data_IF_354232894176
#
_entry.id   IF_354232894176
#
_cell.length_a   1.000
_cell.length_b   1.000
_cell.length_c   1.000
_cell.angle_alpha   90.00
_cell.angle_beta   90.00
_cell.angle_gamma   90.00
#
_symmetry.space_group_name_H-M   'P 1'
#
loop_
_entity.id
_entity.type
_entity.pdbx_description
1 polymer ?
#
# COMPACT_ATOMS: atom_id res chain seq x y z
N UNK A 1 47.91 -40.29 -11.04
CA UNK A 1 47.87 -41.12 -11.89
C UNK A 1 46.97 -40.02 -13.27
N UNK A 2 47.44 -39.81 -14.43
CA UNK A 2 46.65 -39.74 -15.66
C UNK A 2 45.70 -40.72 -15.53
N UNK A 3 44.30 -39.98 -16.61
CA UNK A 3 43.79 -40.18 -17.50
C UNK A 3 42.93 -39.02 -18.50
N UNK A 4 42.84 -38.85 -19.46
CA UNK A 4 42.87 -38.24 -20.34
C UNK A 4 41.40 -39.17 -20.88
N UNK A 5 40.76 -37.90 -21.50
CA UNK A 5 39.57 -38.08 -22.57
C UNK A 5 39.07 -37.30 -23.16
N UNK A 6 38.94 -36.09 -23.61
CA UNK A 6 38.80 -35.85 -25.22
C UNK A 6 37.51 -36.32 -25.62
N UNK A 7 36.35 -35.97 -25.92
CA UNK A 7 35.73 -35.87 -27.09
C UNK A 7 34.65 -34.83 -27.72
N UNK A 8 35.42 -34.52 -28.09
CA UNK A 8 35.55 -33.04 -29.60
C UNK A 8 34.14 -33.35 -30.38
N UNK A 9 32.96 -32.82 -30.42
CA UNK A 9 31.90 -32.83 -31.54
C UNK A 9 31.61 -31.95 -31.97
N UNK A 10 32.34 -31.51 -33.49
CA UNK A 10 31.83 -30.45 -34.64
C UNK A 10 30.78 -30.80 -35.17
N UNK A 11 30.33 -30.25 -35.47
CA UNK A 11 28.92 -30.33 -36.68
C UNK A 11 28.50 -28.69 -37.19
N UNK A 12 28.62 -28.17 -38.08
CA UNK A 12 28.61 -27.80 -39.37
C UNK A 12 27.26 -27.15 -39.39
N UNK A 13 27.39 -26.25 -39.39
CA UNK A 13 27.18 -25.24 -40.62
C UNK A 13 25.59 -25.35 -41.29
N UNK A 14 24.48 -24.85 -41.22
CA UNK A 14 23.50 -24.09 -42.54
C UNK A 14 23.49 -22.53 -42.03
N UNK A 15 24.00 -21.68 -42.84
CA UNK A 15 23.92 -20.47 -43.25
C UNK A 15 22.69 -20.16 -44.71
N UNK A 16 21.41 -19.34 -43.85
CA UNK A 16 20.30 -19.44 -45.29
C UNK A 16 20.64 -18.00 -45.28
N UNK A 17 21.68 -17.54 -46.48
CA UNK A 17 21.04 -15.89 -46.76
C UNK A 17 20.27 -15.17 -46.68
N UNK A 18 20.52 -13.92 -46.67
CA UNK A 18 19.98 -13.14 -46.82
C UNK A 18 18.81 -12.50 -48.13
N UNK A 19 17.93 -11.89 -47.38
CA UNK A 19 17.07 -11.39 -47.94
C UNK A 19 16.60 -9.94 -47.66
N UNK A 20 17.21 -9.30 -47.79
CA UNK A 20 16.96 -7.85 -47.31
C UNK A 20 16.51 -6.82 -48.48
N UNK A 21 15.16 -6.40 -48.66
CA UNK A 21 14.48 -5.50 -49.13
C UNK A 21 13.98 -4.33 -48.19
N UNK A 22 14.60 -3.35 -48.77
CA UNK A 22 13.77 -2.00 -48.10
C UNK A 22 12.42 -1.65 -48.62
N UNK A 23 11.61 -1.27 -47.83
CA UNK A 23 10.22 -0.95 -48.12
C UNK A 23 9.45 -0.07 -46.92
N UNK A 24 9.87 1.36 -47.04
CA UNK A 24 9.08 2.49 -46.52
C UNK A 24 8.15 1.97 -45.00
N UNK A 25 8.37 2.63 -44.14
CA UNK A 25 7.85 3.22 -43.46
C UNK A 25 6.08 3.69 -43.88
N UNK A 26 5.02 2.98 -42.67
CA UNK A 26 4.07 3.29 -42.57
C UNK A 26 4.20 3.00 -40.92
N UNK A 27 3.36 3.91 -40.05
CA UNK A 27 3.34 4.13 -38.70
C UNK A 27 1.78 3.80 -38.37
N UNK A 28 1.46 2.98 -38.74
CA UNK A 28 0.23 2.39 -38.32
C UNK A 28 -0.14 1.44 -36.95
N UNK A 29 -0.51 2.26 -36.05
CA UNK A 29 -2.05 2.35 -35.58
C UNK A 29 -1.98 0.87 -34.85
N UNK A 30 -1.28 0.33 -34.02
CA UNK A 30 -2.25 -0.32 -32.65
C UNK A 30 -3.09 0.68 -31.89
N UNK A 31 -4.30 0.55 -32.61
CA UNK A 31 -5.58 0.98 -32.09
C UNK A 31 -5.73 -0.02 -30.43
N UNK A 32 -5.25 -0.17 -30.17
CA UNK A 32 -5.53 -0.89 -28.74
C UNK A 32 -5.67 0.86 -27.50
N UNK A 33 -6.15 1.94 -28.30
CA UNK A 33 -7.06 3.06 -27.79
C UNK A 33 -8.14 2.70 -26.82
N UNK A 34 -8.02 2.04 -25.67
CA UNK A 34 -9.23 2.13 -24.52
C UNK A 34 -9.33 3.85 -24.82
N UNK A 35 -10.76 4.42 -24.91
CA UNK A 35 -10.92 5.94 -24.55
C UNK A 35 -10.47 6.31 -23.10
N UNK A 36 -9.96 6.94 -23.39
CA UNK A 36 -9.86 7.93 -21.77
C UNK A 36 -11.04 8.56 -21.20
N UNK A 37 -12.53 7.97 -20.75
CA UNK A 37 -13.71 8.13 -21.17
C UNK A 37 -14.24 7.61 -20.13
N UNK A 38 -14.40 8.00 -18.42
CA UNK A 38 -15.92 8.21 -17.88
C UNK A 38 -15.63 6.38 -17.29
N UNK A 39 -15.24 6.63 -15.69
CA UNK A 39 -15.39 5.87 -14.08
C UNK A 39 -14.81 6.87 -13.66
N UNK A 40 -15.55 8.26 -13.32
CA UNK A 40 -15.35 8.98 -11.91
C UNK A 40 -16.09 7.70 -10.58
N UNK A 41 -14.71 7.20 -10.18
CA UNK A 41 -14.62 6.79 -8.95
C UNK A 41 -13.19 7.19 -8.78
N UNK A 42 -12.83 7.45 -7.46
CA UNK A 42 -11.62 7.77 -6.77
C UNK A 42 -10.44 6.42 -7.17
N UNK A 43 -9.47 7.26 -7.43
CA UNK A 43 -8.24 6.10 -8.53
C UNK A 43 -7.91 5.24 -7.20
N UNK A 44 -8.60 3.83 -7.31
CA UNK A 44 -7.70 2.37 -6.83
C UNK A 44 -6.45 2.44 -7.99
N UNK A 45 -5.64 3.42 -7.74
CA UNK A 45 -4.72 3.43 -9.06
C UNK A 45 -3.28 2.33 -8.12
N UNK A 46 -4.04 1.71 -6.98
CA UNK A 46 -2.98 0.49 -6.88
C UNK A 46 -3.26 -0.96 -7.81
N UNK A 47 -2.12 -1.28 -8.50
CA UNK A 47 -1.95 -2.02 -9.28
C UNK A 47 -0.82 -2.98 -9.01
N UNK A 48 -0.76 -3.47 -7.78
CA UNK A 48 0.16 -3.65 -6.87
C UNK A 48 -0.72 -4.24 -5.58
N UNK A 49 -1.11 -5.54 -5.49
CA UNK A 49 -0.99 -5.75 -3.74
C UNK A 49 -0.17 -6.71 -3.45
N UNK A 50 1.43 -6.30 -3.62
CA UNK A 50 2.25 -6.51 -2.79
C UNK A 50 1.65 -5.45 -1.09
N UNK A 51 1.86 -6.71 0.02
CA UNK A 51 1.62 -6.03 1.07
C UNK A 51 3.07 -7.29 1.95
N UNK A 52 3.96 -5.99 2.60
CA UNK A 52 5.40 -6.73 2.81
C UNK A 52 5.33 -6.86 4.20
N UNK A 53 4.97 -6.15 4.96
CA UNK A 53 4.64 -6.56 6.66
C UNK A 53 3.31 -7.56 6.85
N UNK A 54 2.23 -7.35 5.78
CA UNK A 54 1.25 -8.36 6.02
C UNK A 54 0.07 -7.84 6.93
N UNK A 55 -0.43 -6.42 7.12
CA UNK A 55 -0.92 -5.81 7.53
C UNK A 55 -2.19 -5.20 7.16
N UNK A 56 -2.49 -5.34 5.39
CA UNK A 56 -3.57 -5.34 5.02
C UNK A 56 -3.79 -3.74 4.18
N UNK A 57 -2.58 -3.03 4.15
CA UNK A 57 -2.55 -1.89 3.47
C UNK A 57 -1.26 -2.46 2.59
N UNK A 58 -0.98 -2.15 0.99
CA UNK A 58 -0.40 -2.17 0.01
C UNK A 58 1.10 -1.26 0.08
N UNK A 59 2.27 -2.05 -0.25
CA UNK A 59 3.25 -1.06 -0.28
C UNK A 59 3.10 0.03 -0.88
N UNK A 60 2.36 -0.01 -2.24
CA UNK A 60 2.48 0.94 -3.02
C UNK A 60 1.50 2.14 -1.93
N UNK A 61 0.72 2.05 -1.61
CA UNK A 61 0.01 3.23 -0.77
C UNK A 61 0.81 3.72 0.57
N UNK A 62 1.44 2.78 1.32
CA UNK A 62 2.61 3.28 2.37
C UNK A 62 3.51 3.87 1.81
N UNK A 63 4.42 3.19 1.03
CA UNK A 63 5.50 4.02 0.10
C UNK A 63 6.92 3.84 1.24
N UNK A 64 7.48 4.56 1.10
CA UNK A 64 9.04 4.79 1.30
C UNK A 64 8.98 5.96 2.64
N UNK A 65 7.39 6.05 3.21
CA UNK A 65 7.44 6.83 4.19
C UNK A 65 8.71 6.58 5.81
N UNK A 66 8.40 7.40 6.88
CA UNK A 66 8.43 6.91 7.99
C UNK A 66 7.67 7.92 8.92
N UNK A 67 6.94 7.67 9.46
CA UNK A 67 5.91 8.58 10.08
C UNK A 67 6.07 9.12 11.85
N UNK A 68 6.34 7.80 12.14
CA UNK A 68 6.56 7.95 13.56
C UNK A 68 8.18 8.69 13.86
N UNK A 69 9.12 7.96 12.76
CA UNK A 69 10.71 8.29 13.10
C UNK A 69 11.31 7.38 13.78
N UNK A 70 10.73 6.10 13.61
CA UNK A 70 11.78 4.83 14.38
C UNK A 70 12.83 4.75 13.61
N UNK A 71 12.65 4.51 12.60
CA UNK A 71 13.70 4.04 11.27
C UNK A 71 13.25 3.18 10.75
N UNK A 72 12.23 2.42 10.57
CA UNK A 72 11.39 1.32 9.90
C UNK A 72 10.41 2.09 8.92
N UNK A 73 10.44 1.59 7.78
CA UNK A 73 9.69 2.78 6.89
C UNK A 73 8.51 1.74 6.77
N UNK A 74 7.62 2.85 6.89
CA UNK A 74 6.10 2.30 6.91
C UNK A 74 5.63 0.94 6.28
N UNK A 75 6.08 0.43 5.01
CA UNK A 75 5.73 -0.60 4.31
C UNK A 75 6.47 -2.00 4.80
N UNK A 76 7.03 -2.00 6.26
CA UNK A 76 7.96 -2.88 6.65
C UNK A 76 7.37 -2.23 8.53
N UNK A 77 6.70 -1.77 8.65
CA UNK A 77 6.20 -1.25 10.06
C UNK A 77 4.59 -2.04 10.07
N UNK A 78 4.81 -2.68 11.80
CA UNK A 78 3.90 -2.79 12.04
C UNK A 78 3.11 -1.92 12.84
N UNK A 79 3.34 -0.99 13.16
CA UNK A 79 3.00 0.27 13.94
C UNK A 79 3.00 1.51 13.21
N UNK A 80 3.20 2.43 12.09
CA UNK A 80 3.62 3.29 11.68
C UNK A 80 3.51 4.70 11.97
N UNK A 81 2.61 4.93 12.81
CA UNK A 81 2.62 6.01 13.77
C UNK A 81 2.81 5.77 15.00
N UNK A 82 2.94 4.51 15.96
CA UNK A 82 3.50 4.63 16.83
C UNK A 82 2.54 4.81 18.09
N UNK A 83 1.69 4.84 18.05
CA UNK A 83 0.29 4.75 19.41
C UNK A 83 0.30 3.63 19.85
N UNK A 84 0.55 2.80 19.33
CA UNK A 84 0.43 1.14 20.24
C UNK A 84 -0.19 0.52 19.43
N UNK A 85 -1.13 0.75 18.75
CA UNK A 85 -2.42 -0.01 17.94
C UNK A 85 -1.33 -0.40 16.67
N UNK A 86 -1.44 -1.79 16.69
CA UNK A 86 -0.64 -2.34 15.10
C UNK A 86 -1.65 -1.63 13.77
N UNK A 87 -1.10 -1.66 13.01
CA UNK A 87 -1.25 -1.17 11.35
C UNK A 87 -2.38 -2.15 10.93
N UNK A 88 -2.12 -3.19 11.62
CA UNK A 88 -3.28 -4.72 11.02
C UNK A 88 -4.25 -4.37 11.59
N UNK A 89 -4.81 -3.79 12.65
CA UNK A 89 -5.94 -3.52 13.41
C UNK A 89 -6.38 -2.07 13.12
N UNK A 90 -5.87 -1.25 12.48
CA UNK A 90 -6.32 0.36 12.57
C UNK A 90 -6.48 0.49 10.36
N UNK A 91 -5.96 -0.69 9.69
CA UNK A 91 -6.11 -0.24 8.24
C UNK A 91 -7.34 -0.84 7.73
N UNK A 92 -8.22 -1.47 8.55
CA UNK A 92 -9.44 -1.93 8.80
C UNK A 92 -10.12 -3.11 8.10
N UNK A 93 -11.48 -3.93 8.38
CA UNK A 93 -11.62 -4.96 7.40
C UNK A 93 -12.55 -4.82 6.14
N UNK A 94 -12.24 -3.63 5.60
CA UNK A 94 -12.66 -3.33 4.36
C UNK A 94 -12.32 -4.18 3.32
N UNK A 95 -10.48 -4.70 3.85
CA UNK A 95 -10.42 -6.11 2.87
C UNK A 95 -9.99 -5.46 1.38
N UNK A 96 -9.73 -4.02 1.57
CA UNK A 96 -8.99 -3.49 -0.04
C UNK A 96 -7.89 -2.79 0.52
N UNK A 97 -6.34 -3.60 0.49
CA UNK A 97 -5.29 -2.73 0.47
C UNK A 97 -5.03 -1.70 0.19
N UNK A 98 -6.19 -1.32 -1.16
CA UNK A 98 -6.26 0.44 -1.73
C UNK A 98 -6.81 0.88 -1.13
N UNK A 99 -7.63 0.94 -0.46
CA UNK A 99 -8.03 1.56 0.56
C UNK A 99 -8.42 1.33 1.90
N UNK A 100 -7.51 1.70 3.15
CA UNK A 100 -7.14 2.04 3.96
C UNK A 100 -8.15 2.42 4.69
N UNK A 101 -8.49 2.62 6.00
CA UNK A 101 -9.47 2.63 6.82
C UNK A 101 -9.48 4.41 6.94
N UNK A 102 -9.93 5.16 7.18
CA UNK A 102 -9.53 6.90 6.96
C UNK A 102 -11.17 7.42 8.04
N UNK A 103 -11.13 7.19 9.24
CA UNK A 103 -12.12 7.22 9.80
C UNK A 103 -13.03 9.05 10.00
N UNK A 104 -11.88 9.80 10.11
CA UNK A 104 -12.56 11.27 10.10
C UNK A 104 -12.16 11.71 8.68
N UNK A 105 -11.79 11.21 7.68
CA UNK A 105 -11.97 11.53 6.61
C UNK A 105 -11.15 12.84 5.98
N UNK A 106 -10.13 12.96 6.87
CA UNK A 106 -9.14 14.03 6.79
C UNK A 106 -8.28 13.36 5.73
N UNK A 107 -7.80 12.61 5.38
CA UNK A 107 -7.28 12.25 3.77
C UNK A 107 -6.45 11.04 4.50
N UNK A 108 -5.46 11.31 5.99
CA UNK A 108 -4.76 10.04 6.55
C UNK A 108 -5.42 8.98 6.93
N UNK A 109 -4.94 7.90 6.77
CA UNK A 109 -5.46 6.42 7.09
C UNK A 109 -5.07 6.70 8.57
N UNK A 110 -5.88 5.90 9.23
CA UNK A 110 -6.16 5.69 10.71
C UNK A 110 -4.86 5.15 10.97
N UNK A 111 -4.07 3.86 10.12
CA UNK A 111 -2.69 3.45 10.46
C UNK A 111 -1.98 4.27 10.49
N UNK A 112 -1.47 5.57 10.09
CA UNK A 112 -1.28 6.94 9.86
C UNK A 112 -0.89 7.65 10.61
N UNK A 113 -2.25 7.84 11.55
CA UNK A 113 -2.85 9.50 12.22
C UNK A 113 -2.85 8.74 13.52
N UNK A 114 -2.37 9.59 14.77
CA UNK A 114 -2.40 9.13 16.12
C UNK A 114 -3.74 9.66 16.53
N UNK A 115 -4.52 9.92 16.47
CA UNK A 115 -6.13 10.62 16.89
C UNK A 115 -6.95 10.20 15.71
N UNK A 116 -7.42 8.86 15.10
CA UNK A 116 -8.53 8.43 14.04
C UNK A 116 -9.30 9.17 14.16
N UNK A 117 -10.12 10.00 15.05
CA UNK A 117 -11.26 10.16 15.18
C UNK A 117 -11.33 11.76 15.22
N UNK A 118 -10.27 12.19 14.93
CA UNK A 118 -9.58 13.61 15.43
C UNK A 118 -10.62 14.64 16.55
N UNK A 119 -11.22 13.65 17.45
CA UNK A 119 -11.67 14.60 18.76
C UNK A 119 -10.48 14.94 20.07
N UNK A 120 -9.19 14.63 19.55
CA UNK A 120 -8.40 15.47 20.40
C UNK A 120 -7.92 14.26 21.43
N UNK A 121 -8.45 13.32 21.68
CA UNK A 121 -7.68 12.22 22.72
C UNK A 121 -6.80 11.55 21.79
N UNK A 122 -5.54 11.06 21.71
CA UNK A 122 -4.68 10.06 21.18
C UNK A 122 -5.46 9.01 21.05
N UNK A 123 -5.52 8.01 20.41
CA UNK A 123 -6.14 6.54 19.84
C UNK A 123 -5.38 5.26 20.94
N UNK A 124 -3.78 5.44 21.39
CA UNK A 124 -3.03 4.77 22.39
C UNK A 124 -3.96 5.33 23.42
N UNK A 125 -3.73 6.33 23.75
CA UNK A 125 -4.80 7.15 25.06
C UNK A 125 -6.21 6.47 24.76
N UNK A 126 -6.85 6.24 24.22
CA UNK A 126 -8.17 5.92 24.26
C UNK A 126 -7.78 4.63 24.62
N UNK A 127 -7.54 3.74 24.06
CA UNK A 127 -7.84 2.15 24.42
C UNK A 127 -7.02 2.10 25.87
N UNK A 128 -5.73 3.26 26.46
CA UNK A 128 -5.72 2.93 27.82
C UNK A 128 -6.98 3.29 28.55
N UNK A 129 -7.53 4.08 28.35
CA UNK A 129 -8.90 4.52 28.94
C UNK A 129 -9.85 3.81 28.89
N UNK A 130 -10.18 3.06 27.99
CA UNK A 130 -10.96 2.05 27.42
C UNK A 130 -12.25 2.86 26.61
N UNK A 131 -12.07 3.75 26.21
CA UNK A 131 -12.64 4.56 24.54
C UNK A 131 -12.58 3.86 23.61
N UNK A 132 -13.17 4.36 22.35
CA UNK A 132 -12.76 3.66 21.52
C UNK A 132 -12.55 4.59 20.36
N UNK A 133 -11.28 4.54 19.89
CA UNK A 133 -10.46 5.50 18.72
C UNK A 133 -11.08 5.86 18.20
N UNK A 134 -12.27 5.31 17.32
CA UNK A 134 -12.86 5.54 15.79
C UNK A 134 -14.00 6.12 15.96
N UNK A 135 -14.38 6.32 17.44
CA UNK A 135 -15.71 7.55 17.63
C UNK A 135 -15.39 8.38 18.91
N UNK A 136 -15.77 9.36 18.10
CA UNK A 136 -15.60 10.36 19.11
C UNK A 136 -16.66 11.08 20.48
N UNK A 137 -17.33 9.94 20.69
CA UNK A 137 -18.07 9.69 21.71
C UNK A 137 -18.58 8.16 21.51
N UNK A 138 -17.36 7.66 22.37
CA UNK A 138 -17.49 6.03 22.46
C UNK A 138 -18.70 5.80 23.02
N UNK A 139 -19.48 6.12 24.31
CA UNK A 139 -20.55 6.12 25.05
C UNK A 139 -21.73 6.11 24.51
N UNK A 140 -21.94 7.16 23.71
CA UNK A 140 -22.80 7.53 23.03
C UNK A 140 -24.01 8.50 23.85
N UNK A 141 -23.51 9.43 24.58
CA UNK A 141 -24.06 9.91 25.52
C UNK A 141 -24.31 11.58 25.31
N UNK A 142 -23.11 11.96 24.04
CA UNK A 142 -23.45 13.23 23.90
C UNK A 142 -22.36 14.07 23.96
N UNK A 143 -21.28 13.90 24.73
CA UNK A 143 -20.18 14.24 25.45
C UNK A 143 -19.15 13.48 24.77
N UNK A 144 -17.92 14.48 23.98
CA UNK A 144 -17.26 13.70 23.32
C UNK A 144 -16.21 13.28 24.57
N UNK A 145 -15.30 12.20 24.15
CA UNK A 145 -14.10 11.46 25.22
C UNK A 145 -13.16 12.80 25.48
N UNK A 146 -13.14 13.10 24.74
CA UNK A 146 -12.22 14.47 25.55
C UNK A 146 -12.86 15.71 26.56
N UNK A 147 -14.11 15.46 25.80
CA UNK A 147 -14.97 16.28 26.98
C UNK A 147 -15.15 15.59 28.20
N UNK A 148 -15.33 14.57 28.08
CA UNK A 148 -15.24 13.44 29.15
C UNK A 148 -13.73 13.53 30.45
N UNK A 149 -12.82 13.62 29.70
CA UNK A 149 -11.68 13.63 30.45
C UNK A 149 -11.39 15.29 30.78
N UNK A 150 -11.95 16.31 30.20
CA UNK A 150 -12.12 17.50 31.32
C UNK A 150 -12.95 17.83 32.13
N UNK A 151 -14.22 16.81 31.78
CA UNK A 151 -14.93 17.06 33.11
C UNK A 151 -15.33 16.67 34.15
N UNK A 152 -13.63 15.65 34.20
CA UNK A 152 -13.25 14.53 35.89
C UNK A 152 -13.06 15.65 37.09
#
# INVERSE_FOLDING_TARGET
MRLTSTTTGLALLAFLLFGCSPGSLSTGRDGGGTPPGSDGGPSSGCSDSTDTDGDGIADQREGDGDIDGDGIINSLDDDSDGDGIPDSVEAGTGGNPCAPRDTDADGTPDAYDTDSDNDGVPDGEEVADGTDPLNVDSDGDGITDLGERAAG
#
